data_IF_795467524590
#
_entry.id   IF_795467524590
#
_cell.length_a   1.000
_cell.length_b   1.000
_cell.length_c   1.000
_cell.angle_alpha   90.00
_cell.angle_beta   90.00
_cell.angle_gamma   90.00
#
_symmetry.space_group_name_H-M   'P 1'
#
loop_
_entity.id
_entity.type
_entity.pdbx_description
1 polymer ?
#
# COMPACT_ATOMS: atom_id res chain seq x y z
N UNK A 1 -27.52 40.94 -28.86
CA UNK A 1 -28.38 40.87 -27.74
C UNK A 1 -27.30 39.84 -26.70
N UNK A 2 -27.12 40.49 -25.94
CA UNK A 2 -26.12 39.92 -24.47
C UNK A 2 -26.66 39.50 -23.91
N UNK A 3 -26.47 38.03 -23.68
CA UNK A 3 -27.39 37.52 -22.15
C UNK A 3 -26.41 37.20 -21.40
N UNK A 4 -26.16 37.83 -20.48
CA UNK A 4 -25.39 38.28 -18.96
C UNK A 4 -25.73 36.64 -18.43
N UNK A 5 -24.31 36.11 -17.93
CA UNK A 5 -24.83 34.73 -17.12
C UNK A 5 -24.86 35.93 -15.65
N UNK A 6 -25.71 35.30 -14.65
CA UNK A 6 -25.66 35.41 -13.36
C UNK A 6 -24.36 34.81 -12.35
N UNK A 7 -23.93 35.88 -11.57
CA UNK A 7 -22.87 35.17 -10.83
C UNK A 7 -23.56 35.40 -9.38
N UNK A 8 -23.88 34.39 -9.01
CA UNK A 8 -24.21 34.34 -7.05
C UNK A 8 -22.99 34.08 -6.93
N UNK A 9 -21.93 35.20 -6.44
CA UNK A 9 -21.21 35.13 -5.56
C UNK A 9 -21.93 34.70 -4.10
N UNK A 10 -21.59 33.90 -3.36
CA UNK A 10 -21.43 32.79 -1.89
C UNK A 10 -20.79 33.81 -1.13
N UNK A 11 -20.30 34.66 -0.46
CA UNK A 11 -19.21 35.12 0.54
C UNK A 11 -20.44 34.51 1.85
N UNK A 12 -20.45 33.59 2.11
CA UNK A 12 -20.48 33.06 3.89
C UNK A 12 -19.07 32.40 4.28
N UNK A 13 -18.51 33.40 5.74
CA UNK A 13 -16.99 33.23 6.11
C UNK A 13 -17.84 31.67 7.07
N UNK A 14 -17.31 30.32 6.75
CA UNK A 14 -16.68 29.93 8.14
C UNK A 14 -15.50 29.35 7.93
N UNK A 15 -14.45 29.31 8.61
CA UNK A 15 -13.52 28.44 8.90
C UNK A 15 -13.12 27.22 8.75
N UNK A 16 -13.47 26.96 7.39
CA UNK A 16 -13.64 25.31 6.87
C UNK A 16 -12.05 25.20 6.86
N UNK A 17 -11.27 24.52 7.98
CA UNK A 17 -10.46 23.47 7.47
C UNK A 17 -10.63 22.82 5.79
N UNK A 18 -9.74 23.63 5.14
CA UNK A 18 -9.45 23.45 3.42
C UNK A 18 -9.63 21.52 3.25
N UNK A 19 -10.23 21.28 2.56
CA UNK A 19 -10.69 19.99 2.02
C UNK A 19 -9.39 19.89 1.12
N UNK A 20 -8.13 19.30 1.59
CA UNK A 20 -6.96 18.85 0.65
C UNK A 20 -7.41 17.81 -0.49
N UNK A 21 -8.58 17.85 -1.18
CA UNK A 21 -8.93 17.44 -2.19
C UNK A 21 -8.64 17.81 -3.32
N UNK A 22 -8.03 17.23 -4.07
CA UNK A 22 -7.40 18.23 -5.56
C UNK A 22 -7.29 17.26 -6.76
N UNK A 23 -7.90 17.37 -7.66
CA UNK A 23 -7.53 16.91 -9.00
C UNK A 23 -6.72 17.82 -9.91
N UNK A 24 -5.95 16.47 -10.40
CA UNK A 24 -4.33 16.87 -11.10
C UNK A 24 -4.78 16.51 -12.81
N UNK A 25 -4.81 17.43 -13.91
CA UNK A 25 -4.48 16.27 -15.20
C UNK A 25 -3.42 16.40 -15.60
N UNK A 26 -2.95 15.36 -16.01
CA UNK A 26 -1.32 14.77 -16.24
C UNK A 26 -1.59 14.44 -17.70
N UNK A 27 -0.27 14.65 -18.57
CA UNK A 27 -0.38 13.84 -20.12
C UNK A 27 1.14 12.95 -19.80
N UNK A 28 1.20 11.72 -20.61
CA UNK A 28 2.40 11.26 -20.59
C UNK A 28 3.54 12.24 -21.48
N UNK A 29 4.88 11.80 -20.71
CA UNK A 29 5.84 12.73 -21.51
C UNK A 29 6.45 12.19 -22.30
N UNK A 30 5.99 10.63 -22.37
CA UNK A 30 6.38 9.73 -23.66
C UNK A 30 5.33 8.38 -23.37
N UNK A 31 5.31 7.84 -24.69
CA UNK A 31 4.29 6.53 -24.77
C UNK A 31 5.04 5.66 -24.44
N UNK A 32 6.02 5.53 -24.50
CA UNK A 32 7.04 4.22 -24.52
C UNK A 32 7.14 3.98 -22.73
N UNK A 33 6.86 2.89 -22.39
CA UNK A 33 6.80 2.47 -20.84
C UNK A 33 8.27 1.85 -21.05
N UNK A 34 9.36 2.75 -19.97
CA UNK A 34 10.85 2.16 -19.84
C UNK A 34 10.99 1.04 -18.72
N UNK A 35 11.91 0.30 -19.01
CA UNK A 35 12.52 -0.82 -18.74
C UNK A 35 12.02 -2.04 -18.76
N UNK A 36 11.92 -3.25 -18.43
CA UNK A 36 12.21 -4.40 -19.28
C UNK A 36 10.74 -5.08 -20.02
N UNK A 37 10.14 -4.36 -19.74
CA UNK A 37 8.39 -4.38 -20.64
C UNK A 37 8.07 -3.62 -21.42
N UNK A 38 9.30 -2.75 -21.58
CA UNK A 38 9.37 -1.66 -22.55
C UNK A 38 8.68 -2.02 -24.37
N UNK A 39 8.69 -3.68 -24.37
CA UNK A 39 8.57 -3.88 -25.79
C UNK A 39 7.52 -4.58 -25.84
N UNK A 40 7.08 -4.73 -24.65
CA UNK A 40 5.37 -5.54 -24.60
C UNK A 40 4.41 -4.39 -24.40
N UNK A 41 4.46 -3.54 -23.35
CA UNK A 41 3.60 -2.17 -23.49
C UNK A 41 3.74 -0.41 -23.63
N UNK A 42 2.96 0.18 -23.82
CA UNK A 42 2.67 0.92 -23.91
C UNK A 42 1.26 2.20 -23.73
N UNK A 43 2.14 3.09 -23.59
CA UNK A 43 0.62 4.59 -22.88
C UNK A 43 0.38 4.57 -24.44
N UNK A 44 -1.17 4.55 -23.97
CA UNK A 44 -1.95 5.12 -24.70
C UNK A 44 -1.92 7.00 -24.51
N UNK A 45 -1.63 7.77 -26.02
CA UNK A 45 -1.77 9.44 -25.92
C UNK A 45 -3.14 9.84 -24.89
N UNK A 46 -2.90 11.03 -24.03
CA UNK A 46 -4.49 11.41 -23.69
C UNK A 46 -3.99 11.94 -22.62
N UNK A 47 -5.09 12.56 -21.92
CA UNK A 47 -5.28 13.47 -20.88
C UNK A 47 -5.93 12.76 -19.55
N UNK A 48 -5.32 12.35 -18.24
CA UNK A 48 -5.24 11.52 -17.63
C UNK A 48 -5.57 12.63 -16.52
N UNK A 49 -6.61 12.23 -15.41
CA UNK A 49 -6.97 12.63 -14.09
C UNK A 49 -6.46 11.94 -13.13
N UNK A 50 -5.45 12.75 -12.33
CA UNK A 50 -5.21 11.99 -11.06
C UNK A 50 -6.02 12.44 -9.86
N UNK A 51 -6.82 11.89 -9.34
CA UNK A 51 -7.50 12.14 -7.95
C UNK A 51 -6.47 12.12 -6.81
N UNK A 52 -5.94 13.56 -5.74
CA UNK A 52 -5.51 13.47 -4.69
C UNK A 52 -6.33 13.46 -3.31
N UNK A 53 -7.21 13.03 -2.80
CA UNK A 53 -7.81 12.36 -1.12
C UNK A 53 -7.20 12.84 0.18
N UNK A 54 -7.67 13.49 0.65
CA UNK A 54 -6.87 13.60 2.48
C UNK A 54 -8.45 12.79 2.72
N UNK A 55 -8.29 10.99 3.06
CA UNK A 55 -8.66 10.84 4.07
C UNK A 55 -8.09 10.74 5.50
N UNK A 56 -7.80 9.62 5.83
CA UNK A 56 -7.01 9.34 7.28
C UNK A 56 -5.15 9.51 6.79
N UNK A 57 -5.17 9.27 5.49
CA UNK A 57 -3.74 9.49 4.45
C UNK A 57 -3.82 10.60 3.38
N UNK A 58 -3.41 10.98 3.07
CA UNK A 58 -3.59 11.26 1.60
C UNK A 58 -3.24 9.99 0.40
N UNK A 59 -4.15 9.88 -0.16
CA UNK A 59 -4.04 8.99 -1.33
C UNK A 59 -4.05 9.70 -2.68
N UNK A 60 -3.20 8.98 -3.73
CA UNK A 60 -3.06 9.24 -4.86
C UNK A 60 -3.99 8.39 -5.70
N UNK A 61 -4.68 8.42 -6.55
CA UNK A 61 -4.93 7.81 -7.56
C UNK A 61 -5.47 7.90 -8.99
N UNK A 62 -4.56 7.05 -9.72
CA UNK A 62 -5.31 7.32 -11.35
C UNK A 62 -5.46 6.50 -12.62
N UNK A 63 -6.06 6.52 -13.42
CA UNK A 63 -6.06 5.41 -14.39
C UNK A 63 -5.72 5.69 -15.49
N UNK A 64 -4.80 4.83 -16.37
CA UNK A 64 -3.89 5.08 -17.28
C UNK A 64 -4.59 3.76 -18.51
N UNK A 65 -4.66 4.51 -19.44
CA UNK A 65 -4.96 3.21 -20.57
C UNK A 65 -3.34 3.18 -21.16
N UNK A 66 -3.37 1.30 -20.58
CA UNK A 66 -2.04 1.25 -21.34
C UNK A 66 -2.34 0.04 -22.65
N UNK A 67 -1.81 -0.16 -23.54
CA UNK A 67 -1.82 -1.10 -24.31
C UNK A 67 -0.39 -1.92 -24.80
N UNK A 68 -1.07 -3.32 -25.14
CA UNK A 68 -0.29 -4.09 -25.29
C UNK A 68 0.39 -4.25 -26.88
N UNK A 69 1.58 -4.23 -27.15
CA UNK A 69 2.36 -4.14 -28.30
C UNK A 69 3.54 -4.96 -28.65
N UNK A 70 3.47 -6.11 -27.61
CA UNK A 70 4.19 -7.02 -28.18
C UNK A 70 3.55 -8.15 -26.84
N UNK A 71 4.39 -9.15 -27.01
CA UNK A 71 4.50 -10.46 -26.06
C UNK A 71 5.06 -10.38 -25.00
N UNK A 72 4.78 -10.21 -23.41
CA UNK A 72 5.33 -10.99 -22.19
C UNK A 72 5.63 -12.03 -21.80
N UNK A 73 6.05 -12.54 -20.41
CA UNK A 73 6.20 -13.70 -20.57
C UNK A 73 4.55 -14.03 -18.62
N UNK A 74 3.56 -14.72 -18.96
CA UNK A 74 2.53 -14.34 -18.26
C UNK A 74 2.94 -15.32 -16.76
N UNK A 75 4.05 -15.75 -16.71
CA UNK A 75 4.32 -16.72 -15.35
C UNK A 75 5.77 -15.47 -14.41
N UNK A 76 5.58 -14.11 -15.31
CA UNK A 76 6.43 -13.40 -14.39
C UNK A 76 5.78 -12.79 -13.10
N UNK A 77 7.06 -12.73 -12.10
CA UNK A 77 6.73 -12.69 -10.68
C UNK A 77 6.04 -11.46 -10.52
N UNK A 78 6.22 -10.20 -11.36
CA UNK A 78 5.91 -8.99 -11.83
C UNK A 78 4.53 -8.88 -11.19
N UNK A 79 3.96 -9.59 -12.35
CA UNK A 79 2.01 -9.69 -11.89
C UNK A 79 1.77 -10.61 -11.18
N UNK A 80 2.11 -10.79 -10.13
CA UNK A 80 1.48 -11.53 -8.59
C UNK A 80 1.41 -10.78 -7.64
N UNK A 81 -0.57 -11.19 -7.27
CA UNK A 81 -0.69 -10.45 -6.50
C UNK A 81 0.07 -10.19 -4.73
N UNK A 82 0.38 -8.65 -4.31
CA UNK A 82 0.99 -8.63 -3.81
C UNK A 82 2.63 -7.88 -3.66
N UNK A 83 2.82 -8.00 -4.84
CA UNK A 83 3.94 -7.30 -5.69
C UNK A 83 4.44 -5.81 -5.89
N UNK A 84 3.30 -5.14 -5.66
CA UNK A 84 3.17 -3.74 -5.92
C UNK A 84 3.17 -3.61 -7.08
N UNK A 85 2.91 -4.63 -7.83
CA UNK A 85 2.50 -4.83 -9.26
C UNK A 85 4.03 -4.16 -10.49
N UNK A 86 4.04 -4.43 -11.72
CA UNK A 86 5.25 -4.47 -12.47
C UNK A 86 6.11 -2.89 -12.41
N UNK A 87 4.49 -2.10 -12.56
CA UNK A 87 4.63 -0.85 -13.47
C UNK A 87 4.24 0.06 -12.31
N UNK A 88 5.12 1.42 -12.74
CA UNK A 88 5.55 2.36 -12.16
C UNK A 88 5.64 3.83 -12.31
N UNK A 89 4.44 4.56 -11.92
CA UNK A 89 4.31 5.90 -12.70
C UNK A 89 5.03 6.71 -11.70
N UNK A 90 5.76 7.60 -12.47
CA UNK A 90 6.29 9.23 -11.86
C UNK A 90 6.21 10.48 -12.68
N UNK A 91 5.30 10.75 -11.52
CA UNK A 91 4.93 12.98 -12.04
C UNK A 91 5.84 13.27 -11.87
N UNK A 92 5.94 13.98 -13.25
CA UNK A 92 6.93 14.80 -13.61
C UNK A 92 5.96 16.92 -13.79
N UNK A 93 7.02 17.32 -14.25
CA UNK A 93 6.75 19.18 -14.68
C UNK A 93 6.66 19.07 -16.07
N UNK A 94 6.49 20.13 -16.24
CA UNK A 94 6.32 19.92 -18.00
C UNK A 94 6.96 19.72 -19.36
N UNK A 95 8.23 19.92 -18.27
CA UNK A 95 9.27 19.89 -19.19
C UNK A 95 10.10 18.40 -19.11
N UNK A 96 9.12 17.55 -18.38
CA UNK A 96 9.14 16.09 -18.11
C UNK A 96 10.58 15.55 -16.96
N UNK A 97 10.72 16.55 -15.99
CA UNK A 97 11.52 16.04 -14.92
C UNK A 97 11.08 16.07 -13.41
N UNK A 98 11.27 14.29 -12.75
CA UNK A 98 10.31 14.16 -11.98
C UNK A 98 10.49 15.34 -11.21
N UNK A 99 9.32 15.59 -10.34
CA UNK A 99 8.96 16.12 -9.40
C UNK A 99 9.68 15.62 -7.99
N UNK A 100 10.49 16.56 -7.09
CA UNK A 100 10.98 16.36 -6.48
C UNK A 100 10.64 15.62 -4.88
N UNK A 101 10.87 15.19 -3.98
CA UNK A 101 9.94 14.56 -3.01
C UNK A 101 8.66 13.16 -3.09
N UNK A 102 8.50 13.12 -4.55
CA UNK A 102 7.27 11.99 -4.61
C UNK A 102 7.83 10.60 -4.94
N UNK A 103 7.58 9.85 -4.80
CA UNK A 103 7.84 8.38 -4.91
C UNK A 103 7.11 7.92 -5.89
N UNK A 104 8.15 7.06 -6.80
CA UNK A 104 6.83 6.47 -8.04
C UNK A 104 5.82 5.75 -7.51
N UNK A 105 4.65 5.99 -7.97
CA UNK A 105 3.22 4.98 -7.84
C UNK A 105 3.20 3.80 -8.50
N UNK A 106 3.20 2.79 -7.82
CA UNK A 106 2.81 1.49 -8.29
C UNK A 106 1.45 1.43 -9.27
N UNK A 107 1.21 0.23 -10.26
CA UNK A 107 0.59 -0.21 -10.26
C UNK A 107 -0.54 -1.14 -9.47
N UNK A 108 -2.13 -0.86 -8.87
CA UNK A 108 -2.51 -1.53 -8.32
C UNK A 108 -2.17 -2.95 -8.31
N UNK A 109 -2.56 -3.43 -7.28
CA UNK A 109 -2.41 -5.15 -7.22
C UNK A 109 -3.73 -5.67 -7.85
N UNK A 110 -5.04 -4.86 -8.15
CA UNK A 110 -6.23 -4.86 -8.64
C UNK A 110 -5.99 -5.23 -10.36
N UNK A 111 -4.93 -4.41 -10.64
CA UNK A 111 -4.55 -4.35 -12.17
C UNK A 111 -3.22 -5.67 -12.63
N UNK A 112 -3.30 -6.49 -11.75
CA UNK A 112 -1.71 -7.38 -11.65
C UNK A 112 -2.61 -8.57 -12.61
N UNK A 113 -3.79 -8.84 -12.57
CA UNK A 113 -4.27 -9.64 -13.12
C UNK A 113 -4.89 -10.02 -14.61
N UNK A 114 -4.68 -8.20 -14.91
CA UNK A 114 -5.14 -7.42 -16.07
C UNK A 114 -3.68 -6.90 -16.82
N UNK A 115 -2.86 -7.00 -16.18
CA UNK A 115 -1.39 -6.91 -16.98
C UNK A 115 -1.09 -8.17 -17.09
N UNK A 116 -1.12 -9.23 -16.56
CA UNK A 116 -0.74 -10.62 -16.51
C UNK A 116 -1.68 -11.11 -18.06
N UNK A 117 -2.91 -10.69 -18.27
CA UNK A 117 -3.32 -10.75 -19.33
C UNK A 117 -3.28 -10.58 -20.70
N UNK A 118 -3.09 -8.83 -20.60
CA UNK A 118 -2.63 -8.17 -21.93
C UNK A 118 -1.21 -8.71 -22.13
N UNK A 119 -0.34 -9.22 -21.70
CA UNK A 119 0.91 -9.70 -21.98
C UNK A 119 1.00 -10.77 -22.94
N UNK A 120 -0.30 -11.69 -23.48
CA UNK A 120 -0.10 -12.45 -24.00
C UNK A 120 -1.21 -12.50 -25.16
N UNK A 121 -1.83 -10.80 -25.08
CA UNK A 121 -2.98 -10.47 -25.84
C UNK A 121 -2.78 -9.10 -26.62
N UNK A 122 -1.28 -8.90 -27.68
CA UNK A 122 -0.76 -7.78 -28.56
C UNK A 122 -2.13 -7.15 -29.14
N UNK A 123 -2.41 -5.79 -28.91
CA UNK A 123 -2.72 -5.25 -29.33
C UNK A 123 -4.10 -4.66 -28.38
N UNK A 124 -4.41 -5.41 -27.65
CA UNK A 124 -5.23 -5.14 -26.08
C UNK A 124 -4.76 -3.75 -25.57
N UNK A 125 -5.92 -3.41 -25.16
CA UNK A 125 -5.94 -1.62 -24.60
C UNK A 125 -7.02 -2.12 -23.49
N UNK A 126 -6.27 -1.57 -22.41
CA UNK A 126 -7.48 -1.70 -20.67
C UNK A 126 -6.81 -0.39 -19.81
N UNK A 127 -7.21 -0.35 -19.06
CA UNK A 127 -7.29 0.66 -18.25
C UNK A 127 -6.45 0.32 -16.72
N UNK A 128 -5.47 0.88 -16.50
CA UNK A 128 -4.65 0.14 -15.24
C UNK A 128 -4.27 1.28 -14.41
N UNK A 129 -4.70 1.09 -12.85
CA UNK A 129 -4.89 1.97 -12.27
C UNK A 129 -3.89 1.99 -11.37
N UNK A 130 -3.16 2.84 -11.16
CA UNK A 130 -1.91 3.51 -10.31
C UNK A 130 -2.52 4.38 -9.41
N UNK A 131 -2.63 3.79 -7.37
CA UNK A 131 -2.44 4.16 -6.92
C UNK A 131 -1.63 4.31 -5.53
N UNK A 132 -1.21 5.31 -4.92
CA UNK A 132 -0.43 4.54 -3.16
C UNK A 132 -0.59 5.98 -2.41
N UNK A 133 -0.24 5.97 -1.27
CA UNK A 133 -0.09 7.09 -0.68
C UNK A 133 1.51 8.22 -0.47
N UNK A 134 0.18 9.44 -0.99
CA UNK A 134 1.27 10.50 -1.49
C UNK A 134 1.76 10.97 0.08
N UNK A 135 3.09 11.33 -0.08
CA UNK A 135 3.67 12.46 1.12
C UNK A 135 2.86 13.68 0.67
N UNK A 136 3.05 14.24 0.26
CA UNK A 136 2.24 15.55 -0.06
C UNK A 136 1.41 16.08 -0.92
N UNK A 137 0.78 16.78 -1.33
CA UNK A 137 -0.75 17.39 -2.35
C UNK A 137 0.76 17.46 -3.90
N UNK A 138 -0.05 17.11 -4.94
CA UNK A 138 0.71 17.24 -5.91
C UNK A 138 1.23 19.29 -6.46
N UNK A 139 2.44 19.43 -6.43
CA UNK A 139 2.43 20.89 -6.56
C UNK A 139 1.98 21.29 -7.99
N UNK A 140 1.69 22.91 -8.72
CA UNK A 140 1.41 22.95 -9.53
C UNK A 140 1.78 22.83 -10.41
N UNK A 141 2.98 22.76 -10.86
CA UNK A 141 4.19 22.48 -12.05
C UNK A 141 3.74 21.03 -12.29
N UNK A 142 3.01 20.21 -11.88
CA UNK A 142 3.21 18.77 -12.18
C UNK A 142 1.85 18.58 -13.23
N UNK A 143 2.58 18.42 -14.04
CA UNK A 143 1.76 18.37 -15.54
C UNK A 143 2.07 17.04 -16.40
N UNK A 144 2.91 16.02 -16.70
CA UNK A 144 2.96 14.89 -17.10
C UNK A 144 3.45 13.84 -16.44
N UNK A 145 3.88 12.73 -16.89
CA UNK A 145 4.37 11.89 -16.07
C UNK A 145 4.83 10.79 -17.31
N UNK A 146 5.84 9.59 -16.68
CA UNK A 146 6.24 8.62 -17.85
C UNK A 146 5.95 7.11 -16.39
N UNK A 147 6.09 5.78 -17.52
CA UNK A 147 6.11 4.80 -17.13
C UNK A 147 7.26 4.13 -16.86
N UNK A 148 7.71 3.37 -15.62
CA UNK A 148 8.58 2.38 -15.78
C UNK A 148 8.29 0.91 -15.05
N UNK A 149 9.14 0.21 -15.64
CA UNK A 149 8.67 -1.39 -15.20
C UNK A 149 9.84 -1.47 -14.46
N UNK A 150 9.74 -2.43 -13.51
CA UNK A 150 10.72 -2.81 -12.60
C UNK A 150 10.76 -4.42 -12.31
N UNK A 151 11.68 -5.23 -12.53
CA UNK A 151 11.69 -6.86 -13.15
C UNK A 151 11.65 -6.64 -10.97
N UNK A 152 10.81 -7.69 -10.39
CA UNK A 152 10.29 -8.37 -9.08
C UNK A 152 10.90 -9.38 -9.38
N UNK A 153 11.71 -10.35 -8.55
CA UNK A 153 12.58 -11.43 -8.55
C UNK A 153 11.53 -12.01 -7.20
N UNK A 154 10.83 -13.16 -7.28
CA UNK A 154 10.79 -14.25 -6.43
C UNK A 154 11.99 -14.26 -5.67
N UNK A 155 11.72 -13.65 -4.01
CA UNK A 155 12.69 -14.28 -2.94
C UNK A 155 13.23 -15.46 -2.63
N UNK A 156 14.02 -16.27 -3.28
CA UNK A 156 13.99 -17.70 -3.29
C UNK A 156 14.35 -18.21 -1.67
N UNK A 157 13.63 -17.43 -1.00
CA UNK A 157 13.68 -17.78 1.10
C UNK A 157 12.69 -18.60 1.36
N UNK A 158 11.52 -18.28 0.54
CA UNK A 158 9.70 -18.81 0.66
C UNK A 158 9.19 -19.84 0.21
N UNK A 159 10.51 -21.00 -0.40
CA UNK A 159 9.66 -22.56 -0.89
C UNK A 159 10.39 -23.72 0.00
N UNK A 160 10.03 -23.59 1.19
CA UNK A 160 10.03 -24.75 1.89
C UNK A 160 8.61 -24.52 2.65
N UNK A 161 7.59 -24.29 2.41
CA UNK A 161 6.31 -23.89 2.90
C UNK A 161 5.22 -24.87 1.72
N UNK A 162 5.29 -26.31 1.23
CA UNK A 162 3.82 -27.00 0.61
C UNK A 162 4.60 -28.29 0.37
N UNK A 163 4.83 -28.83 1.12
CA UNK A 163 4.60 -30.72 0.65
C UNK A 163 3.67 -31.01 2.32
N UNK A 164 2.53 -30.40 2.73
CA UNK A 164 1.48 -31.35 3.99
C UNK A 164 1.45 -32.67 2.84
N UNK A 165 1.86 -33.72 3.42
CA UNK A 165 1.23 -34.82 3.82
C UNK A 165 1.07 -35.28 5.16
N UNK A 166 -0.10 -36.01 5.31
CA UNK A 166 -0.18 -36.06 6.11
C UNK A 166 0.53 -37.22 6.96
N UNK A 167 1.06 -37.63 8.42
CA UNK A 167 0.99 -38.79 9.00
C UNK A 167 1.50 -37.88 10.93
N UNK A 168 0.51 -38.63 11.54
CA UNK A 168 0.67 -38.58 12.95
C UNK A 168 2.07 -39.31 13.54
N UNK A 169 2.31 -38.86 15.03
CA UNK A 169 2.96 -39.21 16.29
C UNK A 169 4.37 -39.45 15.95
N UNK A 170 4.80 -38.76 17.11
CA UNK A 170 5.56 -38.32 18.22
C UNK A 170 7.34 -38.58 18.38
N UNK A 171 7.16 -37.26 19.43
CA UNK A 171 8.76 -37.75 20.46
C UNK A 171 10.34 -37.32 19.99
N UNK A 172 10.29 -36.04 20.47
CA UNK A 172 11.62 -36.05 21.22
C UNK A 172 12.71 -35.51 20.87
N UNK A 173 13.54 -34.75 21.12
CA UNK A 173 14.90 -34.32 21.14
C UNK A 173 16.04 -34.21 19.54
N UNK A 174 16.53 -33.44 19.52
CA UNK A 174 17.34 -32.67 20.84
C UNK A 174 18.05 -30.83 20.29
N UNK A 175 18.20 -29.96 21.25
CA UNK A 175 18.64 -29.00 20.89
C UNK A 175 19.73 -28.33 19.68
N UNK A 176 18.84 -27.11 19.16
CA UNK A 176 20.22 -25.95 19.58
C UNK A 176 19.43 -24.60 18.20
N UNK A 177 18.55 -24.12 19.62
CA UNK A 177 17.82 -22.54 18.99
C UNK A 177 17.62 -21.82 19.95
N UNK A 178 18.44 -21.44 20.96
CA UNK A 178 18.04 -20.98 22.16
C UNK A 178 18.06 -18.95 22.25
N UNK A 179 18.96 -18.60 20.72
CA UNK A 179 18.93 -17.38 20.59
C UNK A 179 18.12 -16.62 19.88
N UNK A 180 18.00 -17.64 18.88
CA UNK A 180 16.75 -16.56 17.57
C UNK A 180 15.52 -17.35 17.87
N UNK A 181 14.97 -17.87 18.72
CA UNK A 181 13.57 -18.24 19.45
C UNK A 181 12.85 -16.94 20.70
N UNK A 182 14.41 -16.60 21.55
CA UNK A 182 13.91 -15.32 22.25
C UNK A 182 14.01 -13.82 21.46
N UNK A 183 14.46 -13.77 20.47
CA UNK A 183 14.22 -12.69 19.88
C UNK A 183 12.97 -12.41 19.03
N UNK A 184 12.47 -13.48 18.24
CA UNK A 184 11.37 -13.28 18.08
C UNK A 184 10.07 -12.96 18.77
N UNK A 185 10.27 -14.12 20.15
CA UNK A 185 9.34 -13.91 21.47
C UNK A 185 9.31 -12.88 21.86
N UNK A 186 10.58 -12.01 22.01
CA UNK A 186 10.16 -10.56 22.17
C UNK A 186 9.96 -9.52 21.88
N UNK A 187 10.14 -9.69 20.62
CA UNK A 187 8.95 -9.00 19.21
C UNK A 187 7.54 -9.30 19.18
N UNK A 188 7.29 -10.74 19.11
CA UNK A 188 5.85 -10.77 19.83
C UNK A 188 5.39 -10.37 20.97
N UNK A 189 6.07 -10.44 21.88
CA UNK A 189 5.46 -9.69 23.00
C UNK A 189 5.53 -8.25 22.95
N UNK A 190 6.36 -7.33 22.77
CA UNK A 190 6.11 -6.21 22.01
C UNK A 190 5.00 -5.67 21.13
N UNK A 191 4.42 -6.46 20.05
CA UNK A 191 3.78 -6.47 19.15
C UNK A 191 2.31 -6.98 19.78
N UNK A 192 2.43 -7.95 20.58
CA UNK A 192 0.95 -8.17 21.70
C UNK A 192 0.37 -6.97 22.49
N UNK A 193 1.36 -6.36 23.19
CA UNK A 193 1.60 -5.13 24.00
C UNK A 193 1.38 -4.15 22.95
N UNK A 194 1.72 -3.63 22.01
CA UNK A 194 0.98 -2.24 21.03
C UNK A 194 0.01 -2.58 20.59
N UNK A 195 -0.19 -3.40 19.90
CA UNK A 195 -1.77 -3.70 19.43
C UNK A 195 -3.28 -4.38 20.89
N UNK A 196 -2.54 -4.33 22.27
CA UNK A 196 -3.23 -4.11 23.26
C UNK A 196 -3.97 -2.86 23.24
N UNK A 197 -2.51 -2.10 23.71
CA UNK A 197 -2.73 -0.91 23.50
C UNK A 197 -3.58 0.41 22.57
N UNK A 198 -3.41 -0.25 21.36
CA UNK A 198 -4.09 0.42 19.98
C UNK A 198 -5.82 0.12 20.19
N UNK A 199 -5.55 -1.28 20.32
CA UNK A 199 -7.34 -1.64 20.76
C UNK A 199 -7.98 -0.71 21.96
N UNK A 200 -7.37 -0.65 23.24
CA UNK A 200 -8.00 -0.02 24.11
C UNK A 200 -7.55 1.44 23.69
N UNK A 201 -7.35 2.14 22.80
CA UNK A 201 -7.29 3.62 22.38
C UNK A 201 -8.36 3.68 21.59
N UNK A 202 -8.56 2.71 20.68
CA UNK A 202 -9.89 3.32 19.43
C UNK A 202 -11.02 2.86 20.74
N UNK A 203 -11.45 1.64 21.36
CA UNK A 203 -12.36 1.37 22.20
C UNK A 203 -12.70 2.85 23.09
N UNK A 204 -11.40 3.46 23.69
CA UNK A 204 -12.24 4.53 24.63
C UNK A 204 -12.43 5.96 23.18
N UNK A 205 -11.90 5.69 22.10
CA UNK A 205 -12.29 6.75 21.58
C UNK A 205 -13.57 6.26 20.51
N UNK A 206 -14.27 5.59 20.67
CA UNK A 206 -15.70 5.22 20.39
C UNK A 206 -16.47 5.35 21.22
N UNK A 207 -16.36 5.86 22.60
CA UNK A 207 -16.64 6.11 23.78
C UNK A 207 -16.70 7.61 23.66
N UNK A 208 -17.92 8.06 24.66
CA UNK A 208 -18.40 9.33 25.15
C UNK A 208 -16.76 10.54 25.50
N UNK A 209 -15.76 9.60 26.13
CA UNK A 209 -14.93 9.98 26.45
C UNK A 209 -13.62 9.66 25.38
N UNK A 210 -13.44 10.55 24.32
CA UNK A 210 -12.68 11.04 23.24
C UNK A 210 -11.85 11.91 23.19
N UNK A 211 -11.64 12.29 24.51
CA UNK A 211 -10.34 13.20 24.89
C UNK A 211 -9.20 12.24 25.52
N UNK A 212 -9.94 11.28 26.40
CA UNK A 212 -9.01 10.88 26.84
C UNK A 212 -8.04 9.60 26.40
N UNK A 213 -7.97 8.83 24.79
CA UNK A 213 -7.67 8.64 24.08
C UNK A 213 -6.53 9.78 23.34
N UNK A 214 -5.93 11.19 23.41
CA UNK A 214 -5.43 11.34 23.38
C UNK A 214 -3.63 11.16 24.48
N UNK A 215 -4.56 11.28 25.84
CA UNK A 215 -3.28 10.87 26.65
C UNK A 215 -2.79 9.92 26.56
N UNK A 216 -3.22 8.64 26.03
CA UNK A 216 -2.46 7.29 25.83
C UNK A 216 -1.89 7.35 24.20
N UNK A 217 -1.89 8.12 23.60
CA UNK A 217 -1.18 8.34 22.19
C UNK A 217 0.84 8.30 22.59
N UNK A 218 1.26 9.20 23.44
CA UNK A 218 2.60 8.75 24.09
C UNK A 218 3.49 7.66 24.40
N UNK A 219 2.18 6.96 25.20
CA UNK A 219 1.87 5.69 25.62
C UNK A 219 2.24 4.19 24.33
N UNK A 220 1.63 4.67 23.38
CA UNK A 220 0.87 4.18 21.92
C UNK A 220 2.41 4.20 21.32
N UNK A 221 2.92 5.37 21.52
CA UNK A 221 4.22 6.10 20.75
C UNK A 221 5.59 5.29 20.99
N UNK A 222 5.75 4.97 22.63
CA UNK A 222 7.01 4.14 23.12
C UNK A 222 6.30 2.68 22.37
N UNK A 223 5.00 2.27 22.93
CA UNK A 223 5.21 0.76 22.58
C UNK A 223 5.26 0.37 20.87
N UNK A 224 5.06 1.40 19.87
CA UNK A 224 5.72 1.23 18.83
C UNK A 224 6.83 1.26 18.56
N UNK A 225 7.33 2.42 19.11
CA UNK A 225 9.37 2.14 19.44
C UNK A 225 9.82 1.06 19.46
N UNK A 226 9.13 0.29 20.72
CA UNK A 226 9.72 -1.04 20.90
C UNK A 226 9.91 -1.98 20.25
N UNK A 227 8.61 -2.51 19.58
CA UNK A 227 7.98 -2.85 18.48
C UNK A 227 9.48 -2.74 17.49
N UNK A 228 9.39 -1.55 17.10
CA UNK A 228 9.98 -1.19 15.76
C UNK A 228 11.82 -1.92 16.17
N UNK A 229 12.25 -1.76 17.08
CA UNK A 229 13.63 -1.68 17.84
C UNK A 229 13.45 -3.23 17.81
N UNK A 230 12.74 -4.32 18.38
CA UNK A 230 12.56 -5.58 18.58
C UNK A 230 12.92 -6.42 17.29
N UNK A 231 11.88 -5.85 16.38
CA UNK A 231 11.65 -6.04 15.12
C UNK A 231 13.19 -6.20 13.96
N UNK A 232 13.60 -4.98 14.33
CA UNK A 232 15.12 -4.83 13.54
C UNK A 232 16.34 -6.12 14.05
N UNK A 233 16.36 -6.23 15.75
CA UNK A 233 17.03 -6.93 16.41
C UNK A 233 16.47 -8.44 16.44
N UNK A 234 15.16 -8.75 15.67
CA UNK A 234 14.63 -9.81 15.37
C UNK A 234 15.08 -10.51 14.31
N UNK A 235 15.03 -9.62 12.86
CA UNK A 235 15.06 -9.77 11.57
C UNK A 235 16.49 -10.17 11.07
N UNK A 236 17.43 -9.91 11.72
CA UNK A 236 19.03 -10.43 12.03
C UNK A 236 19.50 -11.69 12.60
N UNK A 237 17.95 -12.58 12.85
CA UNK A 237 17.91 -14.18 13.46
C UNK A 237 17.18 -14.69 12.18
N UNK A 238 17.78 -16.66 12.77
CA UNK A 238 16.82 -17.03 12.08
C UNK A 238 14.98 -16.93 11.55
N UNK A 239 14.86 -17.60 10.52
CA UNK A 239 13.06 -17.84 10.36
C UNK A 239 11.92 -18.05 11.65
N UNK A 240 10.97 -17.86 11.95
CA UNK A 240 10.23 -17.90 13.11
C UNK A 240 10.17 -19.52 13.30
N UNK A 241 9.80 -19.50 14.44
CA UNK A 241 9.58 -20.90 14.84
C UNK A 241 7.90 -21.19 14.22
N UNK A 242 7.35 -22.17 14.44
CA UNK A 242 5.80 -22.87 14.33
C UNK A 242 4.86 -22.53 15.85
N UNK A 243 5.58 -22.41 17.01
CA UNK A 243 4.77 -21.64 17.59
C UNK A 243 4.59 -19.91 17.58
N UNK A 244 6.08 -19.53 17.27
CA UNK A 244 5.90 -17.98 16.76
C UNK A 244 5.03 -17.02 15.86
N UNK A 245 5.23 -17.89 14.63
CA UNK A 245 4.15 -18.15 13.74
C UNK A 245 1.93 -17.96 14.40
N UNK A 246 2.59 -19.00 14.94
CA UNK A 246 1.02 -19.43 15.23
C UNK A 246 0.71 -17.85 16.53
N UNK A 247 1.51 -17.95 17.16
CA UNK A 247 1.64 -16.69 18.02
C UNK A 247 1.29 -15.26 17.42
N UNK A 248 1.88 -14.82 16.27
CA UNK A 248 1.67 -13.75 14.94
C UNK A 248 0.23 -14.07 14.82
N UNK A 249 -0.27 -15.02 14.10
CA UNK A 249 -1.32 -15.12 13.66
C UNK A 249 -2.35 -14.68 14.79
N UNK A 250 -2.46 -15.07 15.88
CA UNK A 250 -3.29 -15.03 16.98
C UNK A 250 -3.36 -13.28 17.47
N UNK A 251 -2.40 -12.82 17.32
CA UNK A 251 -2.31 -11.00 17.44
C UNK A 251 -2.86 -10.27 15.95
N UNK A 252 -2.94 -10.65 15.30
CA UNK A 252 -3.66 -10.69 13.85
C UNK A 252 -5.45 -10.89 13.81
N UNK A 253 -5.68 -11.73 14.28
CA UNK A 253 -6.92 -12.42 14.86
C UNK A 253 -7.65 -11.24 16.07
N UNK A 254 -7.24 -11.58 16.77
CA UNK A 254 -7.35 -10.03 17.62
C UNK A 254 -7.76 -8.98 17.33
N UNK A 255 -6.77 -8.63 16.75
CA UNK A 255 -6.94 -6.98 15.93
C UNK A 255 -8.47 -6.68 15.15
N UNK A 256 -8.15 -8.03 14.10
CA UNK A 256 -9.77 -7.72 13.28
C UNK A 256 -10.89 -7.67 13.96
N UNK A 257 -11.05 -8.88 15.21
CA UNK A 257 -11.90 -9.13 15.79
C UNK A 257 -12.55 -7.20 16.76
N UNK A 258 -11.69 -7.04 16.95
CA UNK A 258 -12.16 -5.61 17.51
C UNK A 258 -12.23 -4.82 16.89
N UNK A 259 -11.54 -4.97 15.90
CA UNK A 259 -11.77 -3.86 14.45
C UNK A 259 -13.40 -3.91 14.05
N UNK A 260 -14.17 -5.34 14.31
CA UNK A 260 -15.01 -5.68 13.65
C UNK A 260 -16.39 -5.43 14.82
N UNK A 261 -15.92 -5.71 16.31
CA UNK A 261 -16.56 -5.18 17.43
C UNK A 261 -17.47 -3.90 17.33
N UNK A 262 -16.06 -2.73 16.77
CA UNK A 262 -16.16 -1.63 17.08
C UNK A 262 -16.88 -0.74 15.89
N UNK A 263 -17.13 -1.40 15.13
CA UNK A 263 -18.18 -1.65 13.49
C UNK A 263 -19.48 -1.83 13.86
N UNK A 264 -20.05 -2.79 14.78
CA UNK A 264 -20.95 -3.25 14.76
C UNK A 264 -21.85 -2.54 16.03
N UNK A 265 -21.25 -1.90 17.08
CA UNK A 265 -21.40 -0.90 18.04
C UNK A 265 -22.20 0.60 17.70
N UNK A 266 -21.44 1.04 15.90
CA UNK A 266 -22.21 2.16 15.70
C UNK A 266 -23.13 2.17 14.91
N UNK A 267 -24.07 1.03 15.08
CA UNK A 267 -25.84 0.84 14.45
C UNK A 267 -26.68 1.00 15.25
N UNK A 268 -26.55 1.19 16.57
CA UNK A 268 -27.71 1.21 17.79
C UNK A 268 -27.93 2.47 17.97
#
# INVERSE_FOLDING_TARGET
MVVGALFLASCGGNKQTKSEDKTVELKPYEKKVKGYLSDVFEVVEGTYKMECKRNMFLEGQIQIKIKSIGKGEPSDYGFHDGNHGPLFLTVCNKEGQPIANFTDIPSSFEADGLLKDMVSKEGDENWILFKDFLKDILPEDAATFFITSKKIEKDKRGSLASRNNESEDNDEDDTLSDTGDKKWDKMLDDYEAYADKYITMMKKANDDDSLDALFDYPDLLEKAKKLEKSLKEAETSKSLSSKQVKRMAKIQVKMMNAMSEMNDDSEL
#
